data_IF_406485781036
#
_entry.id   IF_406485781036
#
_cell.length_a   1.000
_cell.length_b   1.000
_cell.length_c   1.000
_cell.angle_alpha   90.00
_cell.angle_beta   90.00
_cell.angle_gamma   90.00
#
_symmetry.space_group_name_H-M   'P 1'
#
loop_
_entity.id
_entity.type
_entity.pdbx_description
1 polymer ?
#
# COMPACT_ATOMS: atom_id res chain seq x y z
N UNK A 1 -5.85 -7.47 2.79
CA UNK A 1 -4.35 -8.44 1.56
C UNK A 1 -4.72 -7.95 0.35
N UNK A 2 -3.47 -8.11 0.20
CA UNK A 2 -3.37 -7.75 -1.52
C UNK A 2 -3.89 -8.52 -2.58
N UNK A 3 -4.96 -7.74 -3.38
CA UNK A 3 -5.56 -8.10 -4.29
C UNK A 3 -5.22 -8.05 -5.61
N UNK A 4 -5.55 -8.92 -6.59
CA UNK A 4 -5.29 -8.71 -8.33
C UNK A 4 -5.98 -6.98 -8.60
N UNK A 5 -5.19 -6.37 -8.65
CA UNK A 5 -4.98 -4.99 -9.33
C UNK A 5 -4.65 -3.98 -10.61
N UNK A 6 -4.72 -3.10 -11.61
CA UNK A 6 -4.27 -2.40 -12.37
C UNK A 6 -4.60 -0.82 -11.93
N UNK A 7 -3.23 -0.22 -12.10
CA UNK A 7 -3.67 0.97 -11.29
C UNK A 7 -2.41 1.73 -11.94
N UNK A 8 -2.59 3.10 -12.74
CA UNK A 8 -1.83 4.09 -13.56
C UNK A 8 -2.04 5.19 -12.77
N UNK A 9 -0.94 5.59 -12.14
CA UNK A 9 -0.45 6.66 -11.63
C UNK A 9 0.14 8.34 -12.59
N UNK A 10 -0.29 9.07 -12.24
CA UNK A 10 0.38 10.52 -13.30
C UNK A 10 0.75 11.03 -12.10
N UNK A 11 1.83 11.86 -12.74
CA UNK A 11 2.89 13.02 -11.78
C UNK A 11 2.84 14.06 -12.64
N UNK A 12 2.43 15.28 -11.61
CA UNK A 12 2.86 16.42 -12.75
C UNK A 12 4.28 16.89 -12.04
N UNK A 13 5.27 16.99 -13.15
CA UNK A 13 6.69 17.57 -13.10
C UNK A 13 7.00 18.41 -14.40
N UNK A 14 8.30 18.46 -14.26
CA UNK A 14 9.45 18.46 -15.73
C UNK A 14 9.05 18.10 -17.02
N UNK A 15 8.40 16.72 -16.73
CA UNK A 15 7.86 15.74 -17.92
C UNK A 15 6.99 14.96 -17.93
N UNK A 16 6.16 14.17 -18.82
CA UNK A 16 5.05 13.36 -18.27
C UNK A 16 5.45 12.16 -17.79
N UNK A 17 5.59 12.32 -16.22
CA UNK A 17 6.30 10.87 -16.09
C UNK A 17 4.19 9.91 -15.14
N UNK A 18 4.85 8.45 -15.72
CA UNK A 18 3.52 7.83 -15.31
C UNK A 18 4.42 6.09 -14.71
N UNK A 19 3.79 5.96 -13.81
CA UNK A 19 3.81 4.77 -13.28
C UNK A 19 2.46 4.13 -12.73
N UNK A 20 2.82 2.84 -13.65
CA UNK A 20 1.84 1.89 -13.78
C UNK A 20 2.03 0.57 -12.91
N UNK A 21 1.29 -0.15 -11.80
CA UNK A 21 1.25 -1.13 -11.50
C UNK A 21 0.27 -2.15 -11.81
N UNK A 22 1.03 -3.60 -11.83
CA UNK A 22 -0.05 -4.55 -12.23
C UNK A 22 0.12 -5.76 -10.56
N UNK A 23 -1.01 -5.81 -10.06
CA UNK A 23 -1.01 -7.47 -9.76
C UNK A 23 -1.56 -8.14 -10.23
N UNK A 24 -1.32 -9.65 -10.39
CA UNK A 24 -1.70 -10.39 -11.09
C UNK A 24 -1.62 -11.73 -10.84
N UNK A 25 -3.07 -12.33 -10.09
CA UNK A 25 -2.51 -14.03 -9.59
C UNK A 25 -2.17 -14.91 -10.63
N UNK A 26 -1.14 -15.36 -10.72
CA UNK A 26 -0.43 -16.32 -11.49
C UNK A 26 -0.08 -17.86 -10.93
N UNK A 27 0.37 -18.45 -11.62
CA UNK A 27 1.52 -19.47 -11.47
C UNK A 27 2.90 -19.29 -10.34
N UNK A 28 2.93 -19.58 -9.60
CA UNK A 28 4.18 -19.26 -8.68
C UNK A 28 5.96 -19.60 -9.86
N UNK A 29 6.83 -19.06 -9.87
CA UNK A 29 7.87 -19.04 -11.07
C UNK A 29 9.01 -19.52 -10.09
N UNK A 30 8.60 -20.04 -8.41
CA UNK A 30 9.34 -21.32 -7.68
C UNK A 30 8.65 -22.66 -7.59
N UNK A 31 7.03 -22.62 -8.03
CA UNK A 31 6.55 -23.63 -7.92
C UNK A 31 5.03 -23.59 -8.77
N UNK A 32 5.09 -23.84 -10.06
CA UNK A 32 3.91 -23.74 -10.82
C UNK A 32 2.98 -24.10 -10.24
N UNK A 33 2.46 -24.89 -9.67
CA UNK A 33 1.68 -25.92 -8.79
C UNK A 33 0.94 -25.09 -8.14
N UNK A 34 1.57 -23.88 -7.59
CA UNK A 34 0.59 -22.93 -6.57
C UNK A 34 0.60 -21.66 -7.32
N UNK A 35 -0.54 -21.04 -6.79
CA UNK A 35 -0.93 -19.60 -7.36
C UNK A 35 0.37 -18.63 -6.36
N UNK A 36 0.35 -17.79 -6.63
CA UNK A 36 1.17 -16.43 -6.14
C UNK A 36 0.60 -15.21 -6.76
N UNK A 37 0.69 -14.07 -6.13
CA UNK A 37 0.45 -13.25 -6.56
C UNK A 37 1.63 -12.24 -7.41
N UNK A 38 2.09 -11.81 -8.08
CA UNK A 38 2.70 -10.72 -9.01
C UNK A 38 2.75 -9.45 -8.99
N UNK A 39 3.46 -8.87 -8.64
CA UNK A 39 3.63 -7.37 -8.56
C UNK A 39 4.70 -6.96 -9.60
N UNK A 40 4.12 -6.17 -10.43
CA UNK A 40 5.06 -5.53 -11.54
C UNK A 40 4.75 -3.83 -11.55
N UNK A 41 6.07 -3.64 -12.08
CA UNK A 41 5.88 -1.76 -11.97
C UNK A 41 6.35 -1.19 -12.81
N UNK A 42 6.40 -0.23 -13.75
CA UNK A 42 6.77 0.11 -14.92
C UNK A 42 6.31 1.83 -14.85
N UNK A 43 7.85 2.57 -14.87
CA UNK A 43 7.63 3.75 -14.58
C UNK A 43 8.25 4.25 -16.49
N UNK A 44 7.30 4.89 -16.80
CA UNK A 44 7.80 6.07 -17.72
C UNK A 44 7.78 7.12 -17.73
N UNK A 45 8.86 7.93 -18.85
CA UNK A 45 9.00 9.44 -18.92
C UNK A 45 8.52 9.74 -20.30
N UNK A 46 7.27 10.62 -20.38
CA UNK A 46 7.22 11.14 -22.22
C UNK A 46 6.45 9.81 -22.29
N UNK A 47 6.55 8.66 -22.12
CA UNK A 47 5.95 7.66 -22.85
C UNK A 47 7.28 6.24 -23.15
N UNK A 48 8.34 6.88 -22.84
CA UNK A 48 9.73 6.02 -22.64
C UNK A 48 9.49 5.02 -21.41
N UNK A 49 9.84 3.98 -21.44
CA UNK A 49 10.27 2.71 -20.55
C UNK A 49 11.78 3.31 -19.69
N UNK A 50 11.42 3.91 -18.54
CA UNK A 50 12.60 4.39 -17.59
C UNK A 50 13.12 3.18 -17.17
N UNK A 51 12.10 2.77 -16.30
CA UNK A 51 12.63 1.76 -15.17
C UNK A 51 11.31 0.65 -14.88
N UNK A 52 11.25 -1.03 -15.12
CA UNK A 52 10.69 -1.66 -14.45
C UNK A 52 10.57 -2.74 -13.68
N UNK A 53 10.01 -3.08 -13.17
CA UNK A 53 10.50 -4.12 -11.90
C UNK A 53 9.27 -5.01 -11.86
N UNK A 54 9.46 -6.38 -11.33
CA UNK A 54 8.74 -7.97 -11.58
C UNK A 54 9.08 -8.63 -10.35
N UNK A 55 8.31 -8.73 -9.27
CA UNK A 55 8.26 -9.95 -8.58
C UNK A 55 7.03 -10.47 -8.00
N UNK A 56 7.52 -11.92 -7.47
CA UNK A 56 6.05 -12.23 -6.22
C UNK A 56 6.28 -11.49 -5.25
N UNK A 57 5.08 -11.56 -4.40
CA UNK A 57 4.47 -10.37 -3.55
C UNK A 57 3.60 -11.55 -2.94
N UNK A 58 3.93 -11.46 -1.39
CA UNK A 58 2.89 -12.19 0.03
C UNK A 58 1.38 -10.98 -0.10
N UNK A 59 0.66 -11.78 -0.04
CA UNK A 59 -0.18 -10.77 -0.22
C UNK A 59 -0.86 -9.88 1.14
N UNK A 60 -0.11 -10.68 2.11
CA UNK A 60 -0.55 -10.54 3.78
C UNK A 60 0.19 -9.46 3.80
N UNK A 61 1.68 -9.34 3.71
CA UNK A 61 3.14 -8.47 3.81
C UNK A 61 3.26 -7.36 2.95
N UNK A 62 2.97 -7.67 1.14
CA UNK A 62 3.37 -7.04 0.26
C UNK A 62 4.93 -7.32 0.25
N UNK A 63 5.23 -7.87 1.22
CA UNK A 63 6.86 -8.21 0.45
C UNK A 63 7.34 -9.22 -0.55
N UNK A 64 8.76 -8.67 -1.09
CA UNK A 64 8.90 -10.17 -2.07
C UNK A 64 8.71 -11.45 -1.22
N UNK A 65 8.50 -12.37 -2.11
CA UNK A 65 8.35 -13.77 -1.69
C UNK A 65 10.49 -14.40 -1.97
N UNK A 66 10.39 -14.19 -2.90
CA UNK A 66 11.29 -14.61 -3.58
C UNK A 66 12.93 -13.86 -4.01
N UNK A 67 14.33 -14.42 -3.18
CA UNK A 67 15.24 -13.75 -3.73
C UNK A 67 15.62 -12.07 -3.17
N UNK A 68 15.01 -10.93 -3.90
CA UNK A 68 14.72 -9.81 -3.49
C UNK A 68 14.25 -9.10 -1.93
N UNK A 69 15.41 -8.16 -2.05
CA UNK A 69 14.58 -7.68 -0.54
C UNK A 69 14.18 -5.95 -0.90
N UNK A 70 13.29 -5.47 0.04
CA UNK A 70 12.41 -4.25 -0.01
C UNK A 70 11.45 -4.07 -0.43
N UNK A 71 10.12 -3.70 -0.08
CA UNK A 71 8.93 -3.49 -1.01
C UNK A 71 9.30 -2.95 -1.91
N UNK A 72 8.27 -2.89 -3.26
CA UNK A 72 7.66 -1.97 -4.15
C UNK A 72 6.80 -0.88 -3.86
N UNK A 73 6.35 -0.78 -4.71
CA UNK A 73 5.33 0.39 -4.30
C UNK A 73 3.88 0.62 -3.47
N UNK A 74 4.18 -0.49 -3.17
CA UNK A 74 2.77 -0.87 -2.24
C UNK A 74 3.50 -1.14 -0.87
N UNK A 75 2.68 -0.54 0.30
CA UNK A 75 3.25 -0.73 1.72
C UNK A 75 1.65 -2.28 1.95
N UNK A 76 1.90 -2.28 3.00
CA UNK A 76 1.30 -3.59 3.72
C UNK A 76 -0.05 -3.04 4.55
N UNK A 77 -1.42 -3.94 4.75
CA UNK A 77 -2.43 -3.15 4.86
C UNK A 77 -1.84 -2.75 6.86
N UNK A 78 -2.35 -2.09 7.04
CA UNK A 78 -1.92 -1.29 8.66
C UNK A 78 -0.68 -1.13 8.77
N UNK A 79 -0.43 -0.31 7.59
CA UNK A 79 1.48 0.48 7.41
C UNK A 79 1.59 0.72 9.32
N UNK A 80 2.68 0.12 9.71
CA UNK A 80 2.89 0.39 11.43
C UNK A 80 4.17 1.49 10.71
N UNK A 81 4.46 2.57 12.33
CA UNK A 81 5.19 3.43 12.47
C UNK A 81 6.74 3.33 12.73
N UNK A 82 7.17 2.14 11.71
CA UNK A 82 7.97 2.25 11.61
C UNK A 82 9.36 2.05 9.99
N UNK A 83 10.59 2.23 9.60
CA UNK A 83 11.01 2.04 8.68
C UNK A 83 10.55 0.37 8.12
N UNK A 84 10.71 0.88 6.57
CA UNK A 84 10.84 0.11 5.55
C UNK A 84 11.40 -0.51 4.58
N UNK A 85 12.09 -1.58 3.98
CA UNK A 85 13.15 -1.60 3.59
C UNK A 85 12.43 -1.48 2.22
N UNK A 86 12.80 -0.30 1.61
CA UNK A 86 12.29 -0.34 0.09
C UNK A 86 13.02 -0.47 -1.71
N UNK A 87 13.28 -0.95 -2.22
CA UNK A 87 13.87 -0.98 -3.73
C UNK A 87 13.17 -0.25 -4.49
N UNK A 88 14.12 1.07 -4.59
CA UNK A 88 14.34 1.95 -6.04
C UNK A 88 14.88 1.03 -7.43
N UNK A 89 13.74 0.78 -8.41
CA UNK A 89 14.20 0.51 -9.81
C UNK A 89 15.06 1.45 -10.86
N UNK A 90 15.11 2.56 -10.22
CA UNK A 90 15.73 3.23 -11.44
C UNK A 90 17.64 3.44 -10.43
N UNK A 91 17.66 2.99 -9.31
CA UNK A 91 18.65 2.86 -8.27
C UNK A 91 19.42 1.41 -8.33
N UNK A 92 18.65 0.44 -8.29
CA UNK A 92 18.47 -1.07 -8.46
C UNK A 92 19.53 -1.03 -6.98
N UNK A 93 18.47 -0.69 -5.78
CA UNK A 93 18.94 -0.54 -4.51
C UNK A 93 18.15 -0.95 -3.46
N UNK A 94 17.98 -1.26 -2.47
CA UNK A 94 17.29 -1.18 -1.45
C UNK A 94 17.93 -0.16 -0.33
N UNK A 95 16.70 0.84 -0.28
CA UNK A 95 16.80 2.23 0.92
C UNK A 95 15.70 2.00 1.89
N UNK A 96 16.44 2.82 3.02
CA UNK A 96 14.90 2.44 4.10
C UNK A 96 13.77 3.33 3.76
N UNK A 97 12.69 3.20 3.55
CA UNK A 97 11.70 3.99 3.67
C UNK A 97 11.28 4.04 5.26
N UNK A 98 11.65 5.35 5.83
CA UNK A 98 11.44 5.48 7.07
C UNK A 98 10.12 6.77 7.46
N UNK A 99 9.48 6.33 8.67
CA UNK A 99 8.11 7.28 8.86
C UNK A 99 8.37 8.30 9.72
N UNK A 100 8.09 9.12 9.26
CA UNK A 100 8.24 10.90 9.48
C UNK A 100 7.47 11.37 10.28
N UNK A 101 5.62 10.78 10.05
CA UNK A 101 4.75 11.16 11.13
C UNK A 101 3.45 10.69 10.43
N UNK A 102 2.26 11.33 11.53
CA UNK A 102 1.32 11.08 10.70
C UNK A 102 0.32 12.04 10.34
N UNK A 103 -0.03 11.99 9.61
CA UNK A 103 -1.20 13.00 8.17
C UNK A 103 -2.06 13.26 8.27
N UNK A 104 -2.60 14.19 7.26
CA UNK A 104 -4.02 14.19 6.53
C UNK A 104 -4.08 13.95 5.25
N UNK A 105 -4.77 13.29 4.52
CA UNK A 105 -4.63 13.35 2.89
C UNK A 105 -6.59 13.20 2.32
N UNK A 106 -6.97 14.17 1.74
CA UNK A 106 -8.59 14.52 1.49
C UNK A 106 -9.21 13.79 2.45
N UNK A 107 -8.95 14.51 3.67
CA UNK A 107 -9.94 13.78 5.03
C UNK A 107 -9.74 12.52 5.63
N UNK A 108 -8.73 12.00 5.02
CA UNK A 108 -8.09 10.55 5.59
C UNK A 108 -7.06 10.57 6.23
N UNK A 109 -6.65 9.97 7.76
CA UNK A 109 -5.34 9.86 8.39
C UNK A 109 -4.14 9.12 7.42
N UNK A 110 -3.75 9.74 7.48
CA UNK A 110 -2.18 9.14 6.80
C UNK A 110 -1.00 8.83 8.09
N UNK A 111 -0.36 7.98 7.31
CA UNK A 111 1.28 7.92 7.77
C UNK A 111 2.07 8.30 6.40
N UNK A 112 3.32 9.16 6.68
CA UNK A 112 4.04 9.75 6.03
C UNK A 112 5.41 9.18 6.06
N UNK A 113 5.82 8.84 4.89
CA UNK A 113 7.24 8.04 4.92
C UNK A 113 7.77 9.18 4.01
N UNK A 114 9.23 8.70 4.25
CA UNK A 114 10.76 9.26 3.43
C UNK A 114 11.22 8.22 3.18
N UNK A 115 11.61 8.32 1.60
CA UNK A 115 13.16 7.78 1.37
C UNK A 115 14.24 8.70 1.06
N UNK A 116 15.27 8.44 1.40
CA UNK A 116 16.39 9.01 0.09
C UNK A 116 17.36 8.18 -0.29
N UNK A 117 17.33 8.47 -1.42
CA UNK A 117 18.64 7.58 -2.38
C UNK A 117 19.86 8.16 -2.95
N UNK A 118 21.18 8.32 -2.24
CA UNK A 118 21.99 9.19 -2.84
C UNK A 118 22.89 8.12 -3.23
N UNK A 119 23.41 8.12 -4.36
CA UNK A 119 24.08 7.02 -5.15
C UNK A 119 24.66 8.35 -6.51
N UNK A 120 26.19 8.09 -6.41
CA UNK A 120 26.88 8.86 -7.34
C UNK A 120 26.11 9.19 -9.11
N UNK A 121 25.56 8.46 -9.39
CA UNK A 121 24.81 8.63 -10.86
C UNK A 121 23.74 8.99 -10.18
N UNK A 122 22.73 8.93 -9.20
CA UNK A 122 21.56 9.03 -8.70
C UNK A 122 21.07 9.62 -7.98
N UNK A 123 20.59 10.64 -7.23
CA UNK A 123 20.00 11.14 -6.11
C UNK A 123 18.73 11.71 -6.02
N UNK A 124 17.43 11.25 -5.24
CA UNK A 124 16.35 11.40 -5.35
C UNK A 124 15.77 11.58 -3.31
N UNK A 125 14.81 12.31 -3.65
CA UNK A 125 14.40 12.22 -1.90
C UNK A 125 12.60 11.71 -2.67
N UNK A 126 12.08 10.35 -2.05
CA UNK A 126 10.38 10.21 -2.49
C UNK A 126 10.23 11.00 -0.94
N UNK A 127 9.06 11.51 -0.69
CA UNK A 127 7.96 11.30 0.51
C UNK A 127 6.88 10.71 -0.33
N UNK A 128 5.83 9.84 0.30
CA UNK A 128 4.72 9.33 0.32
C UNK A 128 3.98 9.72 2.10
N UNK A 129 2.57 9.91 0.86
CA UNK A 129 1.11 9.48 2.31
C UNK A 129 0.64 8.43 2.16
N UNK A 130 0.13 7.83 2.48
CA UNK A 130 -0.66 6.04 2.71
C UNK A 130 -1.66 6.06 3.45
N UNK A 131 -2.89 5.85 3.39
CA UNK A 131 -3.74 5.46 4.59
C UNK A 131 -3.54 4.26 5.08
N UNK A 132 -3.98 4.82 6.62
CA UNK A 132 -3.36 3.91 7.94
C UNK A 132 -4.05 2.46 7.63
N UNK A 133 -5.04 2.25 7.03
CA UNK A 133 -5.81 0.85 7.24
C UNK A 133 -5.59 0.18 6.01
N UNK A 134 -5.08 0.75 4.74
CA UNK A 134 -5.21 -0.23 3.91
C UNK A 134 -4.05 0.09 3.07
N UNK A 135 -2.75 0.91 3.26
CA UNK A 135 -1.54 0.86 3.09
C UNK A 135 -1.61 1.37 1.91
N UNK A 136 -2.69 1.90 1.39
CA UNK A 136 -3.10 2.68 0.11
C UNK A 136 -2.29 3.86 -0.47
N UNK A 137 -1.56 4.17 -1.45
CA UNK A 137 -1.01 5.62 -1.57
C UNK A 137 -1.99 6.62 -1.39
N UNK A 138 -1.63 7.77 -1.51
CA UNK A 138 -2.82 9.08 -1.76
C UNK A 138 -2.02 10.27 -1.52
N UNK A 139 -0.69 10.17 -1.55
CA UNK A 139 0.05 11.46 -2.07
C UNK A 139 1.32 11.19 -2.04
N UNK A 140 2.07 11.75 -3.17
CA UNK A 140 3.90 11.29 -3.18
C UNK A 140 4.04 12.50 -3.80
N UNK A 141 5.55 12.80 -3.61
CA UNK A 141 6.76 13.99 -4.34
C UNK A 141 7.93 13.48 -4.16
N UNK A 142 8.23 13.64 -5.17
CA UNK A 142 9.61 12.85 -5.74
C UNK A 142 10.24 14.12 -5.89
N UNK A 143 11.60 14.37 -5.87
CA UNK A 143 12.66 15.25 -5.72
C UNK A 143 13.62 14.92 -6.53
N UNK A 144 13.99 14.99 -7.65
CA UNK A 144 15.22 14.19 -8.17
C UNK A 144 16.34 15.47 -8.65
N UNK A 145 17.75 15.30 -8.06
CA UNK A 145 18.50 16.50 -8.25
C UNK A 145 19.92 16.22 -9.28
N UNK A 146 19.81 14.35 -9.59
CA UNK A 146 20.43 13.77 -10.20
C UNK A 146 20.20 12.37 -10.50
N UNK A 147 20.08 12.24 -12.05
CA UNK A 147 19.67 10.54 -12.70
C UNK A 147 19.20 10.97 -14.08
N UNK A 148 18.54 9.84 -14.43
CA UNK A 148 17.74 10.00 -15.57
C UNK A 148 16.51 10.99 -15.78
N UNK A 149 15.79 11.53 -14.45
CA UNK A 149 15.06 12.27 -14.37
C UNK A 149 15.39 13.70 -13.42
N UNK A 150 14.96 14.93 -13.58
CA UNK A 150 15.66 15.81 -12.80
C UNK A 150 14.21 16.95 -12.33
N UNK A 151 14.31 17.11 -11.26
CA UNK A 151 13.11 18.26 -10.97
C UNK A 151 12.27 17.82 -9.70
N UNK A 152 11.24 17.81 -9.29
CA UNK A 152 10.14 17.72 -8.56
C UNK A 152 8.64 17.19 -9.24
N UNK A 153 8.63 15.81 -8.74
CA UNK A 153 7.29 14.92 -9.66
C UNK A 153 6.48 15.24 -8.18
N UNK A 154 5.28 15.64 -8.49
CA UNK A 154 4.20 15.23 -7.68
C UNK A 154 2.88 14.43 -8.28
N UNK A 155 2.50 14.01 -7.48
CA UNK A 155 1.49 12.77 -7.74
C UNK A 155 0.14 13.90 -8.42
N UNK A 156 -0.21 13.56 -9.45
CA UNK A 156 -1.51 14.45 -10.36
C UNK A 156 -2.49 14.44 -9.19
N UNK A 157 -3.38 15.49 -9.18
CA UNK A 157 -4.57 15.99 -8.57
C UNK A 157 -5.44 14.97 -9.14
N UNK A 158 -5.45 14.79 -10.58
CA UNK A 158 -6.43 13.63 -10.79
C UNK A 158 -6.29 12.12 -10.44
N UNK A 159 -4.86 11.91 -9.73
CA UNK A 159 -4.29 10.27 -9.53
C UNK A 159 -4.22 10.55 -7.77
N UNK A 160 -4.40 11.49 -6.98
CA UNK A 160 -4.75 11.81 -6.05
C UNK A 160 -6.51 12.04 -5.59
N UNK A 161 -7.20 12.45 -6.52
CA UNK A 161 -8.79 12.13 -6.46
C UNK A 161 -8.78 10.71 -6.45
N UNK A 162 -8.20 10.15 -7.44
CA UNK A 162 -8.58 8.90 -7.67
C UNK A 162 -8.48 8.04 -6.23
N UNK A 163 -7.38 7.81 -6.13
CA UNK A 163 -6.88 6.88 -4.86
C UNK A 163 -7.40 7.74 -3.34
N UNK A 164 -8.22 8.69 -3.85
CA UNK A 164 -8.79 9.28 -2.28
C UNK A 164 -10.08 8.35 -2.16
N UNK A 165 -10.80 8.63 -3.61
CA UNK A 165 -11.84 7.97 -3.58
C UNK A 165 -11.79 6.31 -3.15
N UNK A 166 -11.13 5.85 -3.78
CA UNK A 166 -10.67 4.48 -3.62
C UNK A 166 -10.73 4.21 -1.83
N UNK A 167 -10.10 4.74 -1.46
CA UNK A 167 -9.46 4.10 0.36
C UNK A 167 -10.75 4.74 0.76
N UNK A 168 -11.68 6.21 0.45
CA UNK A 168 -12.45 6.30 1.38
C UNK A 168 -13.61 5.06 1.21
N UNK A 169 -14.12 4.23 -0.47
CA UNK A 169 -14.87 3.37 -0.21
C UNK A 169 -14.04 2.05 0.41
N UNK A 170 -13.00 1.50 0.43
CA UNK A 170 -12.27 0.86 0.82
C UNK A 170 -12.69 0.69 2.85
N UNK A 171 -11.87 1.90 3.39
CA UNK A 171 -12.71 2.35 4.36
C UNK A 171 -13.75 2.47 5.29
N UNK A 172 -14.78 2.90 4.04
CA UNK A 172 -16.16 2.65 4.72
C UNK A 172 -16.45 1.07 4.78
N UNK A 173 -15.94 0.07 4.07
CA UNK A 173 -16.73 -0.82 3.78
C UNK A 173 -15.99 -1.81 5.12
N UNK A 174 -14.29 -1.28 5.40
CA UNK A 174 -14.25 -2.15 6.81
C UNK A 174 -14.53 -1.74 8.00
N UNK A 175 -15.17 0.02 8.22
CA UNK A 175 -15.55 0.43 9.33
C UNK A 175 -16.90 -0.72 9.36
N UNK A 176 -17.73 -0.43 8.44
CA UNK A 176 -18.87 -1.21 8.13
C UNK A 176 -19.25 -2.89 9.07
N UNK A 177 -17.86 -3.44 8.57
CA UNK A 177 -17.71 -4.60 8.77
C UNK A 177 -17.73 -4.74 10.05
N UNK A 178 -16.69 -3.81 10.87
CA UNK A 178 -16.00 -3.72 12.26
C UNK A 178 -17.46 -3.85 13.20
N UNK A 179 -18.25 -2.55 12.64
CA UNK A 179 -19.64 -2.54 13.37
C UNK A 179 -20.24 -3.73 13.11
N UNK A 180 -20.70 -4.30 12.37
CA UNK A 180 -21.36 -5.72 12.29
C UNK A 180 -20.82 -6.60 12.95
N UNK A 181 -19.51 -6.95 13.33
CA UNK A 181 -18.87 -7.53 13.95
C UNK A 181 -18.92 -7.50 15.67
N UNK A 182 -18.93 -6.24 16.12
CA UNK A 182 -19.41 -5.63 17.48
C UNK A 182 -20.68 -5.87 17.71
N UNK A 183 -22.10 -5.63 17.12
CA UNK A 183 -23.48 -6.11 16.45
C UNK A 183 -23.05 -7.59 17.32
N UNK A 184 -23.07 -8.72 16.12
CA UNK A 184 -23.19 -10.09 16.52
C UNK A 184 -22.05 -10.47 17.77
N UNK A 185 -21.39 -9.78 18.40
CA UNK A 185 -20.60 -10.06 19.58
C UNK A 185 -21.31 -9.34 20.99
N UNK A 186 -22.43 -8.66 20.63
CA UNK A 186 -23.12 -8.09 21.46
C UNK A 186 -24.26 -9.10 21.72
N UNK A 187 -24.86 -9.28 20.74
CA UNK A 187 -25.91 -10.05 20.26
C UNK A 187 -25.72 -11.60 21.17
N UNK A 188 -24.05 -12.31 20.53
CA UNK A 188 -23.74 -13.53 21.17
C UNK A 188 -23.91 -13.40 22.72
N UNK A 189 -23.24 -12.23 23.06
CA UNK A 189 -23.06 -12.40 24.64
C UNK A 189 -24.46 -12.72 25.25
N UNK A 190 -25.71 -11.55 24.73
CA UNK A 190 -27.36 -11.36 25.34
C UNK A 190 -27.54 -12.68 25.17
N UNK A 191 -27.33 -13.43 23.95
CA UNK A 191 -27.95 -15.07 24.23
C UNK A 191 -27.40 -16.04 25.60
N UNK A 192 -25.93 -15.63 25.60
CA UNK A 192 -25.29 -16.47 26.61
C UNK A 192 -25.83 -16.03 27.79
N UNK A 193 -26.23 -14.93 28.22
CA UNK A 193 -26.73 -13.95 29.40
C UNK A 193 -28.01 -14.77 29.95
N UNK A 194 -28.53 -14.73 28.59
CA UNK A 194 -30.30 -15.15 29.25
C UNK A 194 -30.25 -16.70 29.46
N UNK A 195 -29.35 -17.77 27.94
CA UNK A 195 -29.32 -18.94 28.27
C UNK A 195 -28.81 -19.00 29.64
N UNK A 196 -28.09 -18.51 30.49
CA UNK A 196 -27.71 -18.43 31.67
C UNK A 196 -28.49 -18.33 33.14
N UNK A 197 -29.23 -16.78 32.81
CA UNK A 197 -30.50 -16.66 33.90
C UNK A 197 -31.60 -17.75 33.61
N UNK A 198 -31.82 -18.75 32.15
CA UNK A 198 -32.88 -19.52 32.28
C UNK A 198 -32.54 -20.87 32.96
N UNK A 199 -31.12 -20.83 33.12
CA UNK A 199 -30.32 -22.45 33.63
C UNK A 199 -30.85 -22.32 35.19
N UNK A 200 -30.59 -21.21 35.62
CA UNK A 200 -30.29 -20.36 37.14
C UNK A 200 -31.67 -20.77 37.79
N UNK A 201 -32.97 -20.12 36.89
CA UNK A 201 -34.46 -20.39 37.11
C UNK A 201 -34.92 -21.91 37.24
N UNK A 202 -34.50 -22.68 36.26
CA UNK A 202 -34.89 -23.92 36.35
C UNK A 202 -34.32 -24.86 37.65
N UNK A 203 -33.43 -24.15 38.13
CA UNK A 203 -32.58 -25.04 38.94
C UNK A 203 -33.22 -24.68 40.73
N UNK A 204 -34.08 -23.90 40.65
CA UNK A 204 -34.69 -23.19 42.04
C UNK A 204 -35.77 -23.77 41.58
N UNK A 205 -36.35 -24.43 41.33
CA UNK A 205 -37.82 -25.04 40.88
C UNK A 205 -37.63 -26.70 41.49
#
# INVERSE_FOLDING_TARGET
>A
MLAPTESTLLFDGPSALTRTLLIMEGPSEENPKKEALTMSATVRDDGAVIAEDSFEVNPASAYPTSGRQGLGYVLPYNPERRSYPFYDPLADLVVPLDYLGAGWVAGLETYRYTATIDVPEYHAERTIDVERRTGRLLDESWTITRGPLKGLYTLSDESKAAAASAALHDVHILKSLQVMAFVTRLVSALALFYAFVLLVRRRRD
#
